data_IF_949549911230
#
_entry.id   IF_949549911230
#
_cell.length_a   1.000
_cell.length_b   1.000
_cell.length_c   1.000
_cell.angle_alpha   90.00
_cell.angle_beta   90.00
_cell.angle_gamma   90.00
#
_symmetry.space_group_name_H-M   'P 1'
#
loop_
_entity.id
_entity.type
_entity.pdbx_description
1 polymer ?
#
# COMPACT_ATOMS: atom_id res chain seq x y z
N UNK A 1 -15.66 19.16 -29.24
CA UNK A 1 -14.55 18.91 -28.49
C UNK A 1 -14.76 17.87 -27.64
N UNK A 2 -14.56 16.62 -27.83
CA UNK A 2 -15.11 15.49 -26.12
C UNK A 2 -13.44 15.76 -25.96
N UNK A 3 -13.57 15.75 -24.76
CA UNK A 3 -12.81 15.74 -23.73
C UNK A 3 -12.79 14.36 -23.05
N UNK A 4 -11.85 13.24 -22.49
CA UNK A 4 -12.36 12.26 -21.96
C UNK A 4 -11.35 12.40 -20.60
N UNK A 5 -12.00 12.02 -19.68
CA UNK A 5 -10.71 12.50 -18.40
C UNK A 5 -11.23 10.35 -18.36
N UNK A 6 -9.86 9.98 -18.15
CA UNK A 6 -9.97 8.30 -17.99
C UNK A 6 -8.85 7.94 -17.02
N UNK A 7 -8.64 7.13 -16.21
CA UNK A 7 -7.89 6.66 -15.20
C UNK A 7 -6.87 5.70 -16.05
N UNK A 8 -5.68 6.09 -16.37
CA UNK A 8 -5.13 5.36 -17.30
C UNK A 8 -4.12 4.03 -16.68
N UNK A 9 -3.76 2.70 -16.47
CA UNK A 9 -2.91 2.22 -15.69
C UNK A 9 -1.61 2.35 -16.72
N UNK A 10 -0.19 2.84 -15.89
CA UNK A 10 1.03 2.40 -16.13
C UNK A 10 1.21 1.28 -15.88
N UNK A 11 1.31 -0.21 -16.41
CA UNK A 11 1.92 -0.95 -15.98
C UNK A 11 3.82 -1.07 -15.97
N UNK A 12 4.28 -2.01 -15.13
CA UNK A 12 6.11 -2.17 -14.91
C UNK A 12 6.78 -1.81 -16.48
N UNK A 13 6.16 -2.44 -17.36
CA UNK A 13 7.00 -2.45 -18.52
C UNK A 13 6.89 -0.75 -19.38
N UNK A 14 6.04 0.24 -18.65
CA UNK A 14 6.34 1.45 -19.28
C UNK A 14 4.81 1.91 -19.99
N UNK A 15 4.29 0.47 -20.63
CA UNK A 15 3.14 0.35 -21.15
C UNK A 15 1.93 1.21 -20.56
N UNK A 16 0.94 2.17 -21.16
CA UNK A 16 -0.50 2.77 -21.11
C UNK A 16 -0.96 1.73 -21.35
N UNK A 17 -2.41 1.33 -20.43
CA UNK A 17 -3.41 0.54 -21.34
C UNK A 17 -5.17 1.74 -20.63
N UNK A 18 -5.42 2.00 -21.45
CA UNK A 18 -6.62 2.98 -21.81
C UNK A 18 -7.36 2.05 -22.27
N UNK A 19 -8.59 1.56 -21.20
CA UNK A 19 -10.01 1.39 -21.93
C UNK A 19 -11.03 2.27 -22.44
N UNK A 20 -11.40 2.62 -23.34
CA UNK A 20 -12.15 3.43 -23.76
C UNK A 20 -13.75 3.07 -23.97
N UNK A 21 -14.64 3.39 -23.60
CA UNK A 21 -15.83 3.38 -23.65
C UNK A 21 -16.46 2.99 -25.15
N UNK A 22 -17.46 2.22 -25.01
CA UNK A 22 -18.22 1.76 -26.07
C UNK A 22 -18.65 3.08 -26.70
N UNK A 23 -18.98 4.00 -26.20
CA UNK A 23 -19.72 5.23 -26.95
C UNK A 23 -18.85 6.20 -27.66
N UNK A 24 -17.71 5.58 -27.98
CA UNK A 24 -16.72 6.27 -28.98
C UNK A 24 -16.38 5.43 -30.22
N UNK A 25 -16.81 5.82 -31.30
CA UNK A 25 -17.21 4.65 -32.57
C UNK A 25 -15.69 4.59 -33.18
N UNK A 26 -15.52 3.57 -33.79
CA UNK A 26 -14.42 3.03 -34.22
C UNK A 26 -13.92 3.80 -35.35
N UNK A 27 -12.54 4.81 -35.37
CA UNK A 27 -11.81 5.59 -35.82
C UNK A 27 -10.97 6.27 -35.39
N UNK A 28 -10.50 7.63 -36.35
CA UNK A 28 -9.13 8.05 -35.99
C UNK A 28 -9.51 9.11 -35.32
N UNK A 29 -9.29 9.19 -33.80
CA UNK A 29 -9.41 9.99 -32.86
C UNK A 29 -7.69 10.17 -32.36
N UNK A 30 -8.02 11.86 -31.98
CA UNK A 30 -6.51 11.94 -31.33
C UNK A 30 -6.53 12.54 -29.79
N UNK A 31 -5.45 11.59 -29.47
CA UNK A 31 -5.35 11.00 -28.01
C UNK A 31 -4.17 12.52 -27.91
N UNK A 32 -4.55 13.24 -26.30
CA UNK A 32 -3.75 13.88 -25.88
C UNK A 32 -3.31 13.24 -24.33
N UNK A 33 -1.97 12.55 -24.15
CA UNK A 33 -1.96 12.41 -22.88
C UNK A 33 -0.62 13.26 -21.74
N UNK A 34 -1.31 13.83 -21.06
CA UNK A 34 -0.58 15.09 -19.71
C UNK A 34 -0.26 13.95 -18.85
N UNK A 35 0.81 14.24 -18.81
CA UNK A 35 1.70 13.50 -17.45
C UNK A 35 2.12 14.33 -16.32
N UNK A 36 1.56 14.63 -15.84
CA UNK A 36 1.86 15.73 -14.69
C UNK A 36 2.59 14.94 -13.57
N UNK A 37 3.76 14.93 -13.79
CA UNK A 37 4.76 13.81 -12.53
C UNK A 37 4.29 15.19 -11.33
N UNK A 38 3.29 15.09 -10.19
CA UNK A 38 3.50 14.90 -8.91
C UNK A 38 4.58 14.31 -8.35
N UNK A 39 5.37 14.75 -7.66
CA UNK A 39 6.32 14.16 -6.68
C UNK A 39 5.78 13.65 -5.34
N UNK A 40 5.49 12.13 -5.76
CA UNK A 40 4.82 11.90 -4.18
C UNK A 40 5.53 11.81 -3.04
N UNK A 41 5.41 13.30 -2.26
CA UNK A 41 6.32 13.36 -0.94
C UNK A 41 5.31 12.15 0.03
N UNK A 42 6.26 11.33 0.08
CA UNK A 42 6.24 10.49 1.91
C UNK A 42 5.88 11.27 2.66
N UNK A 43 5.35 11.76 3.08
CA UNK A 43 5.11 12.27 4.13
C UNK A 43 5.35 11.32 5.45
N UNK A 44 6.70 11.64 6.03
CA UNK A 44 7.06 10.97 7.11
C UNK A 44 5.84 11.14 7.94
N UNK A 45 5.08 10.56 8.34
CA UNK A 45 4.44 10.53 9.34
C UNK A 45 5.62 10.54 10.75
N UNK A 46 4.65 11.80 11.67
CA UNK A 46 4.93 12.02 13.02
C UNK A 46 4.73 10.53 13.56
N UNK A 47 5.79 10.03 14.61
CA UNK A 47 6.05 8.76 15.50
C UNK A 47 4.95 9.15 16.57
N UNK A 48 3.92 8.57 16.75
CA UNK A 48 2.74 7.85 17.60
C UNK A 48 2.99 8.27 19.20
N UNK A 49 2.88 9.02 20.23
CA UNK A 49 2.75 9.11 21.42
C UNK A 49 2.03 8.29 22.46
N UNK A 50 2.34 7.52 22.31
CA UNK A 50 1.93 5.87 23.52
C UNK A 50 2.43 5.93 24.46
N UNK A 51 1.50 5.80 25.45
CA UNK A 51 1.75 5.88 26.89
C UNK A 51 2.71 4.58 26.88
N UNK A 52 4.01 4.74 27.57
CA UNK A 52 4.87 3.14 27.70
C UNK A 52 4.60 2.78 29.18
N UNK A 53 3.58 1.76 29.10
CA UNK A 53 3.80 0.89 30.49
C UNK A 53 5.06 0.21 30.75
N UNK A 54 6.32 0.35 31.49
CA UNK A 54 7.33 -0.60 32.00
C UNK A 54 6.80 -1.38 32.99
N UNK A 55 7.39 -2.47 33.00
CA UNK A 55 6.74 -3.48 34.07
C UNK A 55 8.30 -4.36 34.86
N UNK A 56 9.30 -3.26 34.13
CA UNK A 56 10.53 -3.98 34.62
C UNK A 56 11.50 -4.52 34.11
N UNK A 57 12.38 -5.24 34.16
CA UNK A 57 12.99 -6.14 33.71
C UNK A 57 12.46 -8.03 33.67
N UNK A 58 12.44 -8.28 32.65
CA UNK A 58 12.59 -9.87 32.88
C UNK A 58 13.36 -10.79 33.74
N UNK A 59 12.73 -12.07 34.53
CA UNK A 59 13.78 -12.97 35.19
C UNK A 59 14.58 -12.94 34.06
N UNK A 60 15.96 -13.22 34.61
CA UNK A 60 16.89 -13.91 33.65
C UNK A 60 16.97 -15.37 33.46
N UNK A 61 15.89 -15.99 33.91
CA UNK A 61 15.62 -17.43 34.23
C UNK A 61 14.30 -17.65 33.34
N UNK A 62 13.89 -16.79 33.04
CA UNK A 62 12.58 -16.86 32.47
C UNK A 62 12.08 -17.71 31.35
N UNK A 63 11.93 -19.24 31.41
CA UNK A 63 11.31 -19.61 30.36
C UNK A 63 10.40 -19.67 29.05
N UNK A 64 10.35 -19.49 28.07
CA UNK A 64 8.82 -19.02 27.44
C UNK A 64 8.68 -20.04 26.20
N UNK A 65 9.32 -21.54 27.02
CA UNK A 65 8.95 -23.10 26.34
C UNK A 65 7.40 -22.68 26.50
N UNK A 66 6.92 -23.64 25.58
CA UNK A 66 5.23 -23.86 25.97
C UNK A 66 5.06 -25.03 27.20
N UNK A 67 6.39 -26.09 27.68
CA UNK A 67 6.36 -26.92 28.38
C UNK A 67 6.15 -26.11 29.59
N UNK A 68 7.48 -25.00 29.83
CA UNK A 68 6.92 -24.34 31.18
C UNK A 68 5.85 -23.24 31.19
N UNK A 69 5.36 -23.15 30.44
CA UNK A 69 3.92 -22.27 30.01
C UNK A 69 2.80 -22.93 30.41
N UNK A 70 2.76 -23.87 29.77
CA UNK A 70 1.24 -24.48 30.04
C UNK A 70 1.58 -26.01 30.52
N UNK A 71 2.70 -26.22 30.54
CA UNK A 71 2.83 -27.68 31.57
C UNK A 71 2.06 -29.29 31.03
N UNK A 72 1.88 -29.99 31.22
CA UNK A 72 1.23 -31.07 30.55
C UNK A 72 0.11 -30.52 29.76
N UNK A 73 -0.40 -29.37 29.92
CA UNK A 73 -1.83 -28.90 28.76
C UNK A 73 -1.34 -28.16 27.79
N UNK A 74 0.10 -28.35 27.31
CA UNK A 74 0.83 -27.60 25.76
C UNK A 74 0.51 -28.63 25.51
N UNK A 75 0.74 -30.02 25.65
CA UNK A 75 0.92 -31.40 24.74
C UNK A 75 -0.50 -31.73 23.49
#
# INVERSE_FOLDING_TARGET
>A
MITIEAIATVTPEGKVTIQLPATIPPGNHKLVLVIDEQPVTTEKRPPFDFPTHSVGAWPDNLSLRREDMYDDWGR
#
